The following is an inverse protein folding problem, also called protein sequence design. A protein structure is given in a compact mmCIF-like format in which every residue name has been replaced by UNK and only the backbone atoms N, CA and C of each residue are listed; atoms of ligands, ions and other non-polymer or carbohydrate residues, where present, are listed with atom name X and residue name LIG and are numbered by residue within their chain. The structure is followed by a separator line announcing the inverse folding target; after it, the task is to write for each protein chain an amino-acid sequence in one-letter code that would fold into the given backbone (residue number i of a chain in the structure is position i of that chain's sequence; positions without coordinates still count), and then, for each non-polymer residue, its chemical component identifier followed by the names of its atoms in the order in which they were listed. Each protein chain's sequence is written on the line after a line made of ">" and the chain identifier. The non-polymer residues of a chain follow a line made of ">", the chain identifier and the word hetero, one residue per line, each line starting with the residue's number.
data_IF_547402156814
#
_entry.id   IF_547402156814
#
_cell.length_a   1.000
_cell.length_b   1.000
_cell.length_c   1.000
_cell.angle_alpha   90.00
_cell.angle_beta   90.00
_cell.angle_gamma   90.00
#
_symmetry.space_group_name_H-M   'P 1'
#
loop_
_entity.id
_entity.type
_entity.pdbx_description
1 polymer ?
#
# COMPACT_ATOMS: atom_id res chain seq x y z
N UNK A 1 -5.58 -3.48 -33.26
CA UNK A 1 -5.34 -1.86 -32.81
C UNK A 1 -4.41 -1.31 -31.53
N UNK A 2 -4.74 -1.95 -30.58
CA UNK A 2 -3.39 -2.10 -29.41
C UNK A 2 -2.03 -2.68 -29.69
N UNK A 3 -1.63 -3.62 -30.62
CA UNK A 3 -0.33 -3.89 -30.69
C UNK A 3 0.32 -2.77 -32.00
N UNK A 4 -0.33 -2.16 -32.69
CA UNK A 4 -0.02 -1.00 -33.38
C UNK A 4 0.53 0.30 -32.90
N UNK A 5 -0.58 0.78 -31.67
CA UNK A 5 0.19 1.72 -31.11
C UNK A 5 1.19 1.45 -29.67
N UNK A 6 1.01 0.18 -29.52
CA UNK A 6 2.49 -0.05 -28.54
C UNK A 6 3.53 0.04 -29.52
N UNK A 7 3.56 -0.62 -30.67
CA UNK A 7 4.85 -1.02 -31.47
C UNK A 7 5.27 0.54 -31.87
N UNK A 8 3.80 2.05 -32.14
CA UNK A 8 4.61 2.92 -32.72
C UNK A 8 5.21 3.52 -31.22
N UNK A 9 4.44 3.89 -29.88
CA UNK A 9 5.11 4.68 -28.79
C UNK A 9 6.59 4.22 -28.71
N UNK A 10 6.84 2.31 -28.36
CA UNK A 10 8.08 2.09 -28.63
C UNK A 10 9.32 2.80 -29.21
N UNK A 11 8.60 2.63 -30.78
CA UNK A 11 9.80 3.34 -32.10
C UNK A 11 9.96 4.61 -31.30
N UNK A 12 8.74 5.55 -31.32
CA UNK A 12 9.04 6.64 -30.84
C UNK A 12 9.56 7.18 -29.52
N UNK A 13 9.59 5.86 -28.64
CA UNK A 13 10.39 6.09 -27.02
C UNK A 13 12.00 5.97 -27.52
N UNK A 14 11.82 4.95 -28.44
CA UNK A 14 13.11 4.51 -28.42
C UNK A 14 14.25 5.46 -29.33
N UNK A 15 13.77 6.22 -30.22
CA UNK A 15 13.92 7.22 -31.02
C UNK A 15 14.50 8.39 -30.25
N UNK A 16 13.58 8.77 -29.67
CA UNK A 16 13.73 9.91 -28.38
C UNK A 16 15.55 9.65 -27.20
N UNK A 17 15.19 8.38 -26.75
CA UNK A 17 16.21 7.89 -25.82
C UNK A 17 17.53 7.61 -26.96
N UNK A 18 17.52 7.39 -28.63
CA UNK A 18 18.29 7.77 -29.75
C UNK A 18 19.01 9.26 -29.49
N UNK A 19 18.51 9.85 -29.88
CA UNK A 19 18.41 11.52 -29.90
C UNK A 19 18.92 11.93 -28.50
N UNK A 20 18.60 11.63 -26.91
CA UNK A 20 19.41 12.16 -25.89
C UNK A 20 20.80 11.62 -25.96
N UNK A 21 21.06 10.01 -26.20
CA UNK A 21 22.72 9.79 -26.26
C UNK A 21 23.38 10.17 -27.44
N UNK A 22 22.52 10.60 -28.57
CA UNK A 22 23.52 11.14 -29.71
C UNK A 22 24.03 12.88 -29.01
N UNK A 23 23.29 13.40 -28.60
CA UNK A 23 23.21 14.85 -28.11
C UNK A 23 24.09 14.80 -27.40
N UNK A 24 24.21 13.59 -25.94
CA UNK A 24 25.39 13.66 -24.72
C UNK A 24 26.54 13.23 -25.43
N UNK A 25 26.41 12.28 -26.63
CA UNK A 25 27.86 11.89 -26.95
C UNK A 25 28.39 13.13 -28.06
N UNK A 26 27.40 14.41 -28.54
CA UNK A 26 28.65 15.51 -28.97
C UNK A 26 28.79 16.41 -27.98
N UNK A 27 27.99 15.94 -26.76
CA UNK A 27 28.37 17.10 -25.75
C UNK A 27 29.68 16.77 -25.07
N UNK A 28 29.97 15.22 -24.85
CA UNK A 28 30.87 14.73 -24.21
C UNK A 28 32.39 14.75 -24.90
N UNK A 29 32.10 14.90 -26.10
CA UNK A 29 33.60 15.49 -26.98
C UNK A 29 34.26 17.03 -26.46
N UNK A 30 33.18 17.80 -25.56
CA UNK A 30 33.64 19.27 -25.36
C UNK A 30 34.68 19.22 -23.73
N UNK A 31 35.67 19.15 -24.03
CA UNK A 31 36.15 19.72 -22.72
C UNK A 31 35.78 21.00 -22.18
N UNK A 32 35.61 21.20 -20.80
CA UNK A 32 34.98 22.03 -20.40
C UNK A 32 34.89 21.76 -18.94
N UNK A 33 35.48 23.17 -18.23
CA UNK A 33 35.55 22.83 -16.37
C UNK A 33 34.62 22.90 -15.93
N UNK A 34 34.75 21.94 -14.67
CA UNK A 34 34.05 20.95 -14.32
C UNK A 34 33.14 21.88 -12.71
N UNK A 35 33.86 22.66 -12.47
CA UNK A 35 33.45 23.57 -10.70
C UNK A 35 32.03 24.24 -11.55
N UNK A 36 32.23 24.88 -12.87
CA UNK A 36 30.69 25.86 -13.08
C UNK A 36 29.74 24.57 -13.09
N UNK A 37 30.09 23.39 -13.82
CA UNK A 37 29.00 22.58 -13.66
C UNK A 37 28.50 21.82 -12.79
N UNK A 38 29.07 21.55 -11.93
CA UNK A 38 28.70 20.99 -10.35
C UNK A 38 28.53 22.26 -9.71
N UNK A 39 28.37 22.84 -9.57
CA UNK A 39 27.84 24.03 -8.90
C UNK A 39 26.15 24.06 -9.31
N UNK A 40 25.98 24.40 -10.78
CA UNK A 40 24.79 24.21 -11.05
C UNK A 40 23.63 22.54 -11.28
N UNK A 41 24.79 21.55 -11.42
CA UNK A 41 24.14 20.82 -10.83
C UNK A 41 23.56 20.47 -9.36
N UNK A 42 24.30 20.96 -8.48
CA UNK A 42 23.75 20.97 -7.30
C UNK A 42 22.92 21.85 -6.50
N UNK A 43 22.68 22.97 -7.55
CA UNK A 43 21.35 24.04 -7.38
C UNK A 43 19.96 22.92 -7.83
N UNK A 44 20.09 22.05 -9.05
CA UNK A 44 19.30 21.71 -9.57
C UNK A 44 18.47 20.19 -8.56
N UNK A 45 19.46 19.74 -7.89
CA UNK A 45 19.38 18.71 -7.07
C UNK A 45 18.57 19.02 -5.47
N UNK A 46 19.24 20.19 -5.48
CA UNK A 46 18.74 20.97 -4.10
C UNK A 46 17.05 20.93 -4.38
N UNK A 47 16.80 21.82 -5.59
CA UNK A 47 15.55 22.06 -5.78
C UNK A 47 14.72 20.62 -6.05
N UNK A 48 14.80 19.94 -6.66
CA UNK A 48 14.39 18.38 -6.82
C UNK A 48 14.48 17.62 -6.22
N UNK A 49 15.38 18.12 -4.77
CA UNK A 49 15.12 17.01 -3.53
C UNK A 49 14.04 17.29 -2.46
N UNK A 50 13.80 19.32 -2.31
CA UNK A 50 12.97 19.42 -2.04
C UNK A 50 11.05 19.43 -2.29
N UNK A 51 11.41 19.62 -3.91
CA UNK A 51 10.17 19.46 -4.41
C UNK A 51 9.79 18.03 -4.02
N UNK A 52 10.20 16.68 -4.56
CA UNK A 52 10.13 15.76 -3.96
C UNK A 52 9.88 15.06 -2.29
N UNK A 53 10.39 15.88 -1.55
CA UNK A 53 10.20 15.95 -0.09
C UNK A 53 8.55 16.59 -0.08
N UNK A 54 8.54 17.83 -0.55
CA UNK A 54 6.80 18.03 -0.57
C UNK A 54 5.82 17.36 -0.83
N UNK A 55 5.95 17.32 -2.24
CA UNK A 55 5.04 16.20 -2.86
C UNK A 55 4.84 14.40 -2.20
N UNK A 56 6.21 13.85 -2.03
CA UNK A 56 5.61 13.18 -0.99
C UNK A 56 5.41 12.96 0.35
N UNK A 57 5.60 14.60 0.99
CA UNK A 57 5.51 14.45 2.49
C UNK A 57 3.90 14.92 2.44
N UNK A 58 3.16 15.49 1.17
CA UNK A 58 2.00 15.87 1.10
C UNK A 58 1.21 14.70 0.52
N UNK A 59 1.60 13.86 -0.37
CA UNK A 59 1.31 12.40 -0.81
C UNK A 59 0.91 11.92 0.43
N UNK A 60 1.82 11.42 0.98
CA UNK A 60 1.83 10.55 2.33
C UNK A 60 0.81 10.94 3.56
N UNK A 61 0.98 12.79 3.71
CA UNK A 61 -0.21 12.97 4.77
C UNK A 61 -1.42 12.84 4.16
N UNK A 62 -2.02 13.27 3.02
CA UNK A 62 -3.17 13.05 2.39
C UNK A 62 -3.37 11.65 2.45
N UNK A 63 -2.52 10.46 2.53
CA UNK A 63 -2.88 9.04 2.48
C UNK A 63 -3.21 8.46 3.77
N UNK A 64 -2.38 9.01 4.18
CA UNK A 64 -2.70 8.36 5.77
C UNK A 64 -3.93 9.20 6.62
N UNK A 65 -3.74 10.33 6.46
CA UNK A 65 -5.13 11.26 6.76
C UNK A 65 -6.40 10.53 6.39
N UNK A 66 -6.46 9.74 5.39
CA UNK A 66 -7.55 8.85 5.01
C UNK A 66 -7.74 7.38 5.13
N UNK A 67 -6.62 7.25 6.25
CA UNK A 67 -6.71 5.48 6.81
C UNK A 67 -7.59 5.56 7.81
N UNK A 68 -8.54 4.91 8.14
CA UNK A 68 -9.60 4.41 9.06
C UNK A 68 -9.09 3.97 10.83
N UNK A 69 -7.83 4.27 10.95
CA UNK A 69 -7.59 4.10 11.78
C UNK A 69 -8.30 4.71 13.18
N UNK A 70 -8.55 6.25 13.19
CA UNK A 70 -9.21 6.75 14.13
C UNK A 70 -10.42 6.12 14.30
N UNK A 71 -11.26 5.60 13.69
CA UNK A 71 -12.69 5.20 13.59
C UNK A 71 -12.43 3.90 14.18
N UNK A 72 -11.67 3.24 13.89
CA UNK A 72 -11.69 1.67 14.64
C UNK A 72 -10.95 1.49 16.12
N UNK A 73 -10.57 2.37 16.58
CA UNK A 73 -10.37 3.05 18.13
C UNK A 73 -11.67 3.27 18.89
N UNK A 74 -12.54 3.96 18.13
CA UNK A 74 -13.56 4.95 19.11
C UNK A 74 -14.81 3.75 18.41
N UNK A 75 -14.97 2.55 17.48
CA UNK A 75 -15.84 2.11 17.70
C UNK A 75 -15.43 0.70 18.51
N UNK A 76 -14.31 0.13 19.21
CA UNK A 76 -14.11 -0.47 19.81
C UNK A 76 -14.67 -0.06 21.53
N UNK A 77 -15.82 0.60 21.07
CA UNK A 77 -16.31 0.65 22.81
C UNK A 77 -16.42 -0.87 23.29
N UNK A 78 -16.03 -0.54 24.90
CA UNK A 78 -16.33 -1.85 25.51
C UNK A 78 -17.45 -2.54 25.85
N UNK A 79 -18.64 -2.27 25.03
CA UNK A 79 -20.05 -2.29 25.35
C UNK A 79 -20.25 -3.35 24.45
N UNK A 80 -19.84 -3.86 24.05
CA UNK A 80 -19.87 -5.21 23.02
C UNK A 80 -20.01 -6.45 22.75
N UNK A 81 -20.46 -7.33 22.71
CA UNK A 81 -20.36 -8.79 23.32
C UNK A 81 -18.91 -9.44 22.24
N UNK A 82 -18.33 -10.20 23.50
CA UNK A 82 -16.63 -10.44 23.14
C UNK A 82 -16.41 -11.90 22.57
N UNK A 83 -16.61 -12.09 21.37
CA UNK A 83 -16.18 -13.54 21.14
C UNK A 83 -15.10 -13.79 20.79
N UNK A 84 -14.16 -14.86 21.61
CA UNK A 84 -13.28 -15.29 21.40
C UNK A 84 -13.08 -16.61 20.26
N UNK A 85 -12.04 -16.42 18.97
CA UNK A 85 -12.12 -17.31 18.10
C UNK A 85 -10.56 -18.07 17.71
N UNK A 86 -10.85 -19.11 17.84
CA UNK A 86 -9.39 -19.97 17.75
C UNK A 86 -9.42 -20.91 16.40
N UNK A 87 -8.59 -20.16 15.43
CA UNK A 87 -8.47 -21.35 14.20
C UNK A 87 -7.80 -22.45 14.29
N UNK A 88 -8.11 -23.56 13.69
CA UNK A 88 -7.01 -24.94 13.44
C UNK A 88 -7.30 -25.17 12.50
N UNK A 89 -6.53 -26.35 11.44
CA UNK A 89 -6.52 -27.18 10.44
C UNK A 89 -7.97 -27.39 10.77
N UNK A 90 -8.54 -26.78 9.06
CA UNK A 90 -10.28 -26.99 8.53
C UNK A 90 -11.44 -26.68 9.42
N UNK A 91 -11.21 -26.14 11.05
CA UNK A 91 -12.00 -25.58 11.87
C UNK A 91 -11.96 -24.35 12.53
N UNK A 92 -12.83 -23.68 13.53
CA UNK A 92 -12.54 -22.72 13.95
C UNK A 92 -13.85 -22.97 15.23
N UNK A 93 -13.05 -22.84 16.27
CA UNK A 93 -13.54 -22.65 17.50
C UNK A 93 -14.47 -21.39 17.91
N UNK A 94 -15.27 -21.10 18.62
CA UNK A 94 -16.07 -19.50 18.68
C UNK A 94 -16.69 -20.09 20.44
N UNK A 95 -15.91 -19.00 21.09
CA UNK A 95 -16.99 -18.98 22.21
C UNK A 95 -17.86 -18.74 22.64
N UNK A 96 -18.75 -18.74 21.54
CA UNK A 96 -20.48 -17.95 21.15
C UNK A 96 -20.86 -18.16 20.08
N UNK A 97 -21.40 -18.64 19.99
CA UNK A 97 -22.03 -18.90 18.27
C UNK A 97 -23.85 -17.95 18.27
N UNK A 98 -24.37 -17.78 19.48
CA UNK A 98 -25.36 -16.91 19.26
C UNK A 98 -25.21 -15.38 19.37
N UNK A 99 -25.93 -14.66 18.33
CA UNK A 99 -25.55 -13.59 18.36
C UNK A 99 -27.58 -12.55 17.89
N UNK A 100 -27.06 -11.62 18.76
CA UNK A 100 -28.58 -10.84 18.58
C UNK A 100 -28.58 -9.68 17.76
N UNK A 101 -29.30 -8.83 16.50
CA UNK A 101 -29.16 -8.37 15.49
C UNK A 101 -28.99 -6.94 16.72
N UNK A 102 -28.25 -6.06 15.66
CA UNK A 102 -27.92 -4.65 16.12
C UNK A 102 -27.07 -4.42 17.29
N UNK A 103 -26.56 -5.56 17.75
CA UNK A 103 -25.50 -6.08 18.49
C UNK A 103 -23.75 -5.74 18.21
N UNK A 104 -22.98 -4.77 18.75
CA UNK A 104 -21.86 -4.45 18.26
C UNK A 104 -21.37 -5.77 18.65
N UNK A 105 -20.26 -6.83 17.97
CA UNK A 105 -19.60 -7.69 18.40
C UNK A 105 -17.97 -7.91 18.17
N UNK A 106 -17.31 -8.03 19.44
CA UNK A 106 -15.88 -7.91 18.88
C UNK A 106 -15.16 -9.22 19.05
N UNK A 107 -15.05 -9.65 18.17
CA UNK A 107 -14.07 -10.84 17.82
C UNK A 107 -12.58 -10.81 17.74
N UNK A 108 -12.28 -11.80 18.92
CA UNK A 108 -10.90 -11.74 19.25
C UNK A 108 -10.18 -13.00 18.76
N UNK A 109 -9.38 -12.81 17.65
CA UNK A 109 -9.01 -14.21 16.91
C UNK A 109 -7.38 -14.03 17.20
N UNK A 110 -7.26 -15.70 17.14
CA UNK A 110 -5.88 -16.60 17.20
C UNK A 110 -6.12 -17.46 16.65
N UNK A 111 -5.38 -18.21 17.12
CA UNK A 111 -4.96 -20.04 15.84
C UNK A 111 -3.88 -20.69 17.14
N UNK A 112 -4.37 -21.90 16.64
CA UNK A 112 -3.78 -22.70 17.86
C UNK A 112 -2.37 -23.63 16.84
N UNK A 113 -2.23 -23.30 15.65
CA UNK A 113 -1.72 -24.40 14.57
C UNK A 113 -0.78 -23.09 13.54
N UNK A 114 -1.14 -23.18 13.11
CA UNK A 114 -0.98 -22.24 11.52
C UNK A 114 -1.39 -20.79 11.32
N UNK A 115 -1.48 -19.58 10.33
CA UNK A 115 -1.79 -18.52 10.07
C UNK A 115 -3.10 -19.30 9.47
N UNK A 116 -4.11 -18.50 10.00
CA UNK A 116 -5.31 -18.92 8.94
C UNK A 116 -6.24 -17.39 8.39
N UNK A 117 -6.54 -17.14 7.48
CA UNK A 117 -7.76 -16.04 7.14
C UNK A 117 -9.19 -16.42 7.72
N UNK A 118 -9.19 -14.99 9.08
CA UNK A 118 -10.68 -15.53 9.29
C UNK A 118 -11.90 -14.38 8.87
N UNK A 119 -12.67 -15.07 7.54
CA UNK A 119 -13.78 -13.72 7.29
C UNK A 119 -14.93 -14.52 7.40
N UNK A 120 -15.72 -12.75 7.31
CA UNK A 120 -17.11 -12.75 7.62
C UNK A 120 -17.64 -12.64 6.17
N UNK A 121 -18.39 -13.78 6.26
CA UNK A 121 -19.43 -13.74 4.79
C UNK A 121 -21.06 -13.18 4.83
N UNK A 122 -21.34 -12.79 4.49
CA UNK A 122 -23.14 -12.44 4.06
C UNK A 122 -23.53 -13.69 3.46
N UNK A 123 -24.97 -13.56 3.10
CA UNK A 123 -25.59 -15.21 3.02
C UNK A 123 -25.26 -15.04 1.56
N UNK A 124 -25.38 -13.92 0.46
CA UNK A 124 -24.75 -14.25 -0.80
C UNK A 124 -23.26 -14.31 -1.16
N UNK A 125 -22.22 -15.15 -0.35
CA UNK A 125 -20.76 -14.78 0.03
C UNK A 125 -20.05 -14.19 -0.30
N UNK A 126 -20.57 -12.43 0.21
CA UNK A 126 -20.04 -11.32 -0.20
C UNK A 126 -19.09 -11.50 1.38
N UNK A 127 -17.53 -10.99 1.01
CA UNK A 127 -16.71 -10.98 2.16
C UNK A 127 -16.90 -9.28 2.77
N UNK A 128 -17.60 -9.37 4.29
CA UNK A 128 -18.06 -7.94 4.88
C UNK A 128 -16.77 -7.51 5.76
N UNK A 129 -15.89 -8.35 6.10
CA UNK A 129 -14.62 -8.52 7.17
C UNK A 129 -13.71 -9.03 6.66
N UNK A 130 -12.90 -9.27 7.72
CA UNK A 130 -11.51 -10.30 7.31
C UNK A 130 -10.61 -9.63 8.56
N UNK A 131 -9.59 -10.60 9.23
CA UNK A 131 -8.34 -10.63 9.87
C UNK A 131 -7.57 -11.93 9.57
N UNK A 132 -6.18 -11.59 10.08
CA UNK A 132 -5.57 -13.24 10.36
C UNK A 132 -5.52 -13.28 11.62
N UNK A 133 -5.87 -14.76 11.60
CA UNK A 133 -5.56 -15.71 12.75
C UNK A 133 -3.92 -16.45 13.11
N UNK A 134 -3.72 -15.64 13.80
CA UNK A 134 -2.15 -15.90 13.73
C UNK A 134 -1.65 -17.09 15.18
N UNK A 135 -0.95 -17.64 15.32
CA UNK A 135 -0.61 -18.41 16.46
C UNK A 135 0.33 -17.06 17.18
N UNK A 136 -0.28 -17.37 18.64
CA UNK A 136 0.90 -16.58 19.63
C UNK A 136 0.51 -15.29 19.96
N UNK A 137 -0.42 -14.41 18.90
CA UNK A 137 -0.87 -13.23 18.83
C UNK A 137 -2.81 -13.26 18.98
N UNK A 138 -3.17 -12.49 19.37
CA UNK A 138 -4.70 -11.97 19.10
C UNK A 138 -5.11 -10.83 18.67
N UNK A 139 -5.44 -10.75 17.21
CA UNK A 139 -6.16 -9.53 16.78
C UNK A 139 -7.68 -9.05 16.57
#
# INVERSE_FOLDING_TARGET
>A
MYQSIAWYATLFFVFLIALAFSFVYGESRKLREYGPIQEKGYKIRKFYFLGLLAVMGFASAISLSKLPYHNQHVLAKEDGKIVDVTGMQFAWELSDENFTVGEPVQFRVTSKDVTHGFGLYNPKMELIAQTQAMPGYKT
#
